data_IF_043031162279
#
_entry.id   IF_043031162279
#
_cell.length_a   1.000
_cell.length_b   1.000
_cell.length_c   1.000
_cell.angle_alpha   90.00
_cell.angle_beta   90.00
_cell.angle_gamma   90.00
#
_symmetry.space_group_name_H-M   'P 1'
#
loop_
_entity.id
_entity.type
_entity.pdbx_description
1 polymer ?
#
# COMPACT_ATOMS: atom_id res chain seq x y z
N UNK A 1 6.32 29.47 -25.13
CA UNK A 1 6.73 28.64 -25.41
C UNK A 1 6.73 27.42 -24.51
N UNK A 2 6.01 26.40 -24.81
CA UNK A 2 5.77 25.51 -23.66
C UNK A 2 7.03 24.13 -23.33
N UNK A 3 7.63 24.20 -22.70
CA UNK A 3 8.79 23.53 -22.31
C UNK A 3 8.00 22.05 -22.24
N UNK A 4 7.82 21.29 -23.16
CA UNK A 4 7.62 19.62 -22.74
C UNK A 4 8.37 19.30 -22.24
N UNK A 5 7.61 18.69 -20.73
CA UNK A 5 8.98 17.79 -19.63
C UNK A 5 9.29 16.84 -20.78
N UNK A 6 10.56 16.49 -20.54
CA UNK A 6 11.49 15.91 -21.04
C UNK A 6 11.90 14.28 -20.16
N UNK A 7 10.62 14.53 -19.02
CA UNK A 7 10.80 13.77 -17.89
C UNK A 7 10.08 11.90 -18.92
N UNK A 8 11.05 11.13 -19.09
CA UNK A 8 10.19 10.04 -19.46
C UNK A 8 9.37 9.15 -18.01
N UNK A 9 7.58 9.00 -17.74
CA UNK A 9 7.20 8.28 -16.91
C UNK A 9 7.50 6.65 -17.30
N UNK A 10 7.39 6.18 -15.65
CA UNK A 10 7.69 4.44 -15.93
C UNK A 10 6.03 4.04 -16.46
N UNK A 11 5.95 3.21 -17.50
CA UNK A 11 4.43 2.65 -17.81
C UNK A 11 4.37 1.61 -16.66
N UNK A 12 3.46 1.59 -15.93
CA UNK A 12 2.68 0.61 -15.09
C UNK A 12 0.79 0.10 -15.40
N UNK A 13 1.12 -1.63 -14.98
CA UNK A 13 -0.29 -1.70 -14.92
C UNK A 13 -1.30 -0.60 -13.64
N UNK A 14 -2.36 -1.08 -14.45
CA UNK A 14 -3.33 -0.22 -13.61
C UNK A 14 -4.85 -1.30 -12.91
N UNK A 15 -4.63 -0.94 -11.84
CA UNK A 15 -5.55 -2.31 -11.15
C UNK A 15 -6.49 -1.07 -10.42
N UNK A 16 -7.72 -1.39 -9.78
CA UNK A 16 -8.98 -0.98 -9.18
C UNK A 16 -9.10 -1.06 -7.95
N UNK A 17 -8.96 0.30 -7.25
CA UNK A 17 -9.54 0.01 -5.78
C UNK A 17 -10.77 0.70 -5.94
N UNK A 18 -12.16 -0.43 -5.49
CA UNK A 18 -13.22 -0.05 -5.70
C UNK A 18 -13.00 0.90 -6.81
N UNK A 19 -13.43 2.21 -7.02
CA UNK A 19 -14.10 2.58 -8.13
C UNK A 19 -13.02 3.71 -8.74
N UNK A 20 -11.75 3.61 -7.55
CA UNK A 20 -10.43 4.51 -8.06
C UNK A 20 -8.87 3.72 -8.92
N UNK A 21 -9.15 3.88 -9.87
CA UNK A 21 -8.12 3.58 -10.28
C UNK A 21 -6.56 4.22 -10.09
N UNK A 22 -5.99 2.92 -10.17
CA UNK A 22 -4.31 3.10 -9.54
C UNK A 22 -3.29 2.50 -10.44
N UNK A 23 -2.31 3.58 -10.49
CA UNK A 23 -1.60 3.17 -11.90
C UNK A 23 -2.04 3.42 -12.98
N UNK A 24 -1.19 3.05 -14.25
CA UNK A 24 -1.59 2.91 -15.52
C UNK A 24 -1.73 4.75 -16.17
N UNK A 25 -2.39 5.12 -16.72
CA UNK A 25 -2.49 6.34 -17.03
C UNK A 25 -3.63 7.33 -15.96
N UNK A 26 -3.61 7.16 -14.87
CA UNK A 26 -4.47 7.56 -14.15
C UNK A 26 -4.12 8.69 -13.07
N UNK A 27 -4.82 9.72 -12.22
CA UNK A 27 -4.15 10.45 -12.31
C UNK A 27 -3.35 9.56 -10.52
N UNK A 28 -2.48 10.29 -9.83
CA UNK A 28 -1.85 9.44 -8.20
C UNK A 28 -3.45 9.80 -7.64
N UNK A 29 -3.57 8.89 -7.07
CA UNK A 29 -4.19 8.94 -5.93
C UNK A 29 -3.85 8.84 -4.32
N UNK A 30 -4.49 9.70 -4.15
CA UNK A 30 -4.36 9.87 -2.06
C UNK A 30 -4.91 8.84 -1.41
N UNK A 31 -3.69 8.78 -0.84
CA UNK A 31 -4.38 8.03 0.57
C UNK A 31 -4.11 8.08 1.99
N UNK A 32 -4.82 8.49 2.86
CA UNK A 32 -4.84 8.22 4.00
C UNK A 32 -5.61 7.19 4.90
N UNK A 33 -5.08 7.57 6.33
CA UNK A 33 -5.74 6.47 7.25
C UNK A 33 -6.31 6.76 8.53
N UNK A 34 -7.13 5.91 9.04
CA UNK A 34 -7.56 6.26 10.12
C UNK A 34 -6.78 5.72 11.52
N UNK A 35 -6.84 6.43 12.44
CA UNK A 35 -6.46 6.95 13.69
C UNK A 35 -7.30 6.29 15.10
N UNK A 36 -8.69 5.90 14.88
CA UNK A 36 -9.39 5.46 15.58
C UNK A 36 -9.39 4.52 15.90
N UNK A 37 -9.87 3.84 16.88
CA UNK A 37 -10.41 1.86 17.38
C UNK A 37 -11.18 1.67 16.15
N UNK A 38 -10.56 0.74 15.66
CA UNK A 38 -11.84 0.27 14.33
C UNK A 38 -12.96 -0.29 14.82
N UNK A 39 -13.50 -0.94 16.26
CA UNK A 39 -14.13 -1.56 17.33
C UNK A 39 -15.17 -0.04 17.51
N UNK A 40 -14.67 0.83 17.48
CA UNK A 40 -15.38 2.05 17.49
C UNK A 40 -16.17 2.59 15.96
N UNK A 41 -17.19 2.00 15.32
CA UNK A 41 -17.63 2.25 14.35
C UNK A 41 -18.08 3.75 13.74
N UNK A 42 -18.84 4.11 14.88
CA UNK A 42 -19.34 5.79 14.86
C UNK A 42 -18.34 6.78 14.59
N UNK A 43 -16.86 6.51 15.64
CA UNK A 43 -16.08 7.56 15.42
C UNK A 43 -14.92 7.73 14.36
N UNK A 44 -14.57 5.81 13.80
CA UNK A 44 -14.11 5.87 12.81
C UNK A 44 -15.14 6.31 11.29
N UNK A 45 -16.05 5.95 11.19
CA UNK A 45 -16.97 6.76 10.07
C UNK A 45 -16.99 8.30 10.26
N UNK A 46 -16.96 8.62 10.89
CA UNK A 46 -16.81 9.98 11.11
C UNK A 46 -14.99 10.35 10.53
N UNK A 47 -14.54 9.79 11.57
CA UNK A 47 -12.99 10.21 10.49
C UNK A 47 -12.70 9.85 9.60
N UNK A 48 -13.46 8.86 8.58
CA UNK A 48 -13.28 8.84 7.32
C UNK A 48 -13.70 9.71 6.26
N UNK A 49 -14.89 9.83 6.89
CA UNK A 49 -15.71 11.52 6.48
C UNK A 49 -14.47 12.60 6.02
N UNK A 50 -14.17 13.09 7.15
CA UNK A 50 -13.13 13.89 7.62
C UNK A 50 -11.82 13.93 6.43
N UNK A 51 -11.29 12.77 6.56
CA UNK A 51 -10.43 11.80 5.20
C UNK A 51 -10.62 12.66 3.91
N UNK A 52 -11.95 12.14 3.62
CA UNK A 52 -12.52 12.00 2.32
C UNK A 52 -13.03 13.90 2.05
N UNK A 53 -13.50 14.49 2.68
CA UNK A 53 -13.58 15.61 2.56
C UNK A 53 -12.25 16.78 2.44
N UNK A 54 -11.26 15.69 3.55
CA UNK A 54 -9.76 16.35 3.32
C UNK A 54 -8.77 16.27 1.99
N UNK A 55 -9.58 15.72 0.88
CA UNK A 55 -9.19 14.67 -0.79
C UNK A 55 -8.52 13.82 -0.70
N UNK A 56 -9.04 12.72 0.31
CA UNK A 56 -8.43 11.80 0.18
C UNK A 56 -9.17 10.88 -0.57
N UNK A 57 -8.45 10.27 -1.93
CA UNK A 57 -9.56 8.99 -2.95
C UNK A 57 -9.73 7.94 -2.02
N UNK A 58 -8.87 7.41 -1.14
CA UNK A 58 -8.91 5.69 -0.77
C UNK A 58 -8.57 6.29 1.03
N UNK A 59 -9.34 5.46 2.03
CA UNK A 59 -9.59 5.36 3.29
C UNK A 59 -8.44 4.13 3.68
N UNK A 60 -7.42 3.92 4.23
CA UNK A 60 -6.88 2.89 4.98
C UNK A 60 -7.26 2.59 6.50
N UNK A 61 -7.78 1.44 6.80
CA UNK A 61 -8.46 1.24 8.09
C UNK A 61 -7.52 0.29 9.05
N UNK A 62 -7.15 0.04 9.84
CA UNK A 62 -6.29 -0.98 10.62
C UNK A 62 -7.72 -2.23 11.40
N UNK A 63 -7.55 -3.38 11.01
CA UNK A 63 -8.14 -4.25 11.20
C UNK A 63 -7.25 -5.60 12.29
N UNK A 64 -6.91 -5.38 13.61
CA UNK A 64 -5.58 -5.98 13.80
C UNK A 64 -6.53 -7.38 14.16
N UNK A 65 -7.64 -7.35 14.86
CA UNK A 65 -8.78 -8.55 15.70
C UNK A 65 -9.38 -8.90 14.95
N UNK A 66 -10.51 -10.18 15.45
CA UNK A 66 -12.06 -10.21 14.34
C UNK A 66 -12.85 -9.31 14.70
N UNK A 67 -13.18 -9.04 16.45
CA UNK A 67 -14.03 -8.09 16.36
C UNK A 67 -13.75 -7.33 15.65
N UNK A 68 -12.68 -6.18 15.16
CA UNK A 68 -12.07 -5.08 14.32
C UNK A 68 -13.01 -5.80 13.26
N UNK A 69 -12.44 -6.54 12.41
CA UNK A 69 -13.17 -6.93 11.37
C UNK A 69 -14.64 -7.13 10.74
N UNK A 70 -15.57 -7.53 12.06
CA UNK A 70 -16.44 -7.23 12.11
C UNK A 70 -17.04 -5.94 12.09
N UNK A 71 -16.53 -5.34 13.35
CA UNK A 71 -16.35 -3.75 12.86
C UNK A 71 -16.37 -2.90 11.57
N UNK A 72 -15.48 -3.48 11.12
CA UNK A 72 -15.04 -2.85 9.24
C UNK A 72 -15.99 -3.31 8.47
N UNK A 73 -16.64 -4.30 8.79
CA UNK A 73 -18.06 -4.77 7.76
C UNK A 73 -19.47 -3.69 7.60
N UNK A 74 -19.18 -3.40 9.71
CA UNK A 74 -20.29 -2.06 9.59
C UNK A 74 -19.97 -0.78 9.23
N UNK A 75 -18.65 -0.37 9.39
CA UNK A 75 -18.32 0.70 8.75
C UNK A 75 -18.18 0.88 7.29
N UNK A 76 -17.62 -0.01 6.66
CA UNK A 76 -18.08 -0.64 5.02
C UNK A 76 -19.37 0.15 4.11
N UNK A 77 -20.35 -0.63 4.84
CA UNK A 77 -21.43 -0.56 4.88
C UNK A 77 -22.31 0.92 5.12
N UNK A 78 -21.60 2.08 5.55
CA UNK A 78 -21.69 3.59 5.85
C UNK A 78 -20.78 4.41 5.01
N UNK A 79 -19.96 4.23 4.80
CA UNK A 79 -19.20 4.92 3.72
C UNK A 79 -19.11 4.42 2.26
N UNK A 80 -18.71 5.86 1.31
CA UNK A 80 -18.82 5.07 -0.21
C UNK A 80 -17.40 5.33 -0.59
N UNK A 81 -16.08 6.04 0.22
CA UNK A 81 -14.98 5.81 -0.09
C UNK A 81 -14.26 4.28 -0.25
N UNK A 82 -13.40 4.43 -1.18
CA UNK A 82 -12.90 2.45 -1.15
C UNK A 82 -11.82 2.60 0.04
N UNK A 83 -12.20 1.46 0.75
CA UNK A 83 -11.32 1.15 2.05
C UNK A 83 -10.31 0.07 2.00
N UNK A 84 -9.06 -0.01 2.21
CA UNK A 84 -8.15 -0.49 2.69
C UNK A 84 -8.13 -0.95 3.69
N UNK A 85 -8.05 -1.89 4.01
CA UNK A 85 -8.10 -3.12 5.33
C UNK A 85 -6.57 -3.30 5.85
N UNK A 86 -5.99 -2.98 6.58
CA UNK A 86 -4.63 -3.02 6.99
C UNK A 86 -4.70 -4.57 8.06
N UNK A 87 -4.02 -5.64 7.66
CA UNK A 87 -3.84 -6.47 8.19
C UNK A 87 -2.62 -6.59 8.81
N UNK A 88 -1.91 -7.55 9.99
CA UNK A 88 -0.68 -7.60 10.42
C UNK A 88 -0.27 -8.87 10.35
N UNK A 89 -1.16 -9.44 11.35
CA UNK A 89 -0.38 -11.26 11.60
C UNK A 89 -1.48 -12.04 11.09
N UNK A 90 -2.93 -12.20 11.36
CA UNK A 90 -3.73 -13.09 11.36
C UNK A 90 -4.28 -12.93 9.97
N UNK A 91 -4.03 -14.06 9.10
CA UNK A 91 -4.42 -14.49 7.98
C UNK A 91 -6.14 -14.94 7.60
N UNK A 92 -6.68 -14.75 9.24
CA UNK A 92 -8.66 -15.33 9.11
C UNK A 92 -8.74 -14.33 8.93
N UNK A 93 -8.15 -12.80 9.63
CA UNK A 93 -8.51 -11.87 9.44
C UNK A 93 -8.83 -10.91 7.67
N UNK A 94 -7.93 -11.38 7.28
CA UNK A 94 -7.95 -11.43 5.76
C UNK A 94 -8.72 -12.02 5.17
N UNK A 95 -8.95 -13.00 5.29
CA UNK A 95 -10.26 -13.90 4.65
C UNK A 95 -11.44 -13.24 4.93
N UNK A 96 -11.79 -12.91 6.52
CA UNK A 96 -13.37 -12.52 7.06
C UNK A 96 -12.92 -11.29 6.43
N UNK A 97 -12.70 -10.09 6.35
CA UNK A 97 -12.71 -8.81 5.82
C UNK A 97 -12.93 -9.10 3.94
N UNK A 98 -12.39 -9.75 3.29
CA UNK A 98 -12.52 -9.97 2.30
C UNK A 98 -13.89 -10.37 1.90
N UNK A 99 -14.80 -11.23 3.01
CA UNK A 99 -16.01 -11.60 2.92
C UNK A 99 -17.03 -10.48 3.24
N UNK A 100 -16.61 -9.49 4.14
CA UNK A 100 -17.43 -8.28 4.37
C UNK A 100 -17.34 -7.04 3.07
N UNK A 101 -16.72 -6.84 2.09
CA UNK A 101 -16.28 -6.15 0.98
C UNK A 101 -15.50 -5.00 1.05
N UNK A 102 -14.86 -5.76 1.28
CA UNK A 102 -13.04 -4.92 1.19
C UNK A 102 -12.85 -4.15 -0.49
N UNK A 103 -12.16 -3.29 -0.51
CA UNK A 103 -11.90 -2.57 -1.70
C UNK A 103 -10.62 -2.81 -2.49
N UNK A 104 -9.91 -3.30 -1.23
CA UNK A 104 -7.96 -3.91 -1.45
C UNK A 104 -7.59 -4.30 0.10
N UNK A 105 -6.77 -5.76 0.23
CA UNK A 105 -6.56 -5.79 1.75
C UNK A 105 -5.25 -5.46 1.66
N UNK A 106 -4.57 -4.43 2.77
CA UNK A 106 -3.06 -4.64 3.02
C UNK A 106 -2.57 -6.01 3.90
N UNK A 107 -1.91 -6.21 3.22
CA UNK A 107 -0.88 -7.36 3.88
C UNK A 107 1.09 -6.86 4.19
N UNK A 108 1.44 -7.32 5.04
CA UNK A 108 2.85 -7.87 4.56
C UNK A 108 3.25 -9.27 5.17
N UNK A 109 3.05 -10.03 4.09
CA UNK A 109 3.70 -11.36 3.77
C UNK A 109 4.33 -11.98 5.33
N UNK A 110 5.67 -11.51 5.11
CA UNK A 110 6.66 -11.44 5.91
C UNK A 110 6.00 -11.71 7.64
N UNK A 111 4.81 -10.93 8.21
CA UNK A 111 4.26 -11.29 9.45
C UNK A 111 2.86 -12.00 8.79
N UNK A 112 2.40 -12.58 8.13
CA UNK A 112 1.17 -13.42 8.17
C UNK A 112 1.80 -15.06 8.68
N UNK A 113 3.09 -15.27 8.08
CA UNK A 113 3.95 -16.49 8.53
C UNK A 113 3.95 -17.08 7.21
N UNK A 114 3.66 -18.57 7.46
CA UNK A 114 3.85 -19.75 6.32
C UNK A 114 3.18 -19.31 4.98
N UNK A 115 4.00 -19.72 4.18
CA UNK A 115 3.71 -19.70 2.48
C UNK A 115 2.48 -19.67 2.30
N UNK A 116 1.78 -21.02 3.05
CA UNK A 116 0.63 -21.51 2.85
C UNK A 116 -0.70 -20.58 3.24
N UNK A 117 -0.30 -20.08 4.41
CA UNK A 117 -2.05 -19.19 4.82
C UNK A 117 -1.68 -17.74 3.76
N UNK A 118 -0.32 -17.37 2.91
CA UNK A 118 -0.05 -16.41 2.15
C UNK A 118 -1.35 -17.05 0.91
N UNK A 119 -0.90 -17.73 0.50
CA UNK A 119 -1.71 -18.88 -0.45
C UNK A 119 -3.23 -18.66 -0.34
N UNK A 120 -3.96 -18.81 1.04
CA UNK A 120 -5.19 -18.89 1.39
C UNK A 120 -5.78 -17.49 0.85
N UNK A 121 -4.97 -16.52 1.94
CA UNK A 121 -5.48 -14.99 1.15
C UNK A 121 -5.19 -14.72 -0.35
N UNK A 122 -4.21 -15.17 -0.90
CA UNK A 122 -4.05 -14.64 -2.55
C UNK A 122 -5.42 -15.15 -3.40
N UNK A 123 -5.55 -16.50 -2.86
CA UNK A 123 -7.03 -17.35 -3.63
C UNK A 123 -8.21 -16.71 -2.85
N UNK A 124 -8.52 -16.25 -1.97
CA UNK A 124 -9.46 -15.39 -1.14
C UNK A 124 -9.37 -14.15 -2.27
N UNK A 125 -8.48 -13.49 -2.09
CA UNK A 125 -8.06 -12.36 -3.10
C UNK A 125 -8.84 -12.29 -5.01
N UNK A 126 -8.44 -13.47 -5.35
CA UNK A 126 -8.27 -13.64 -6.35
C UNK A 126 -10.23 -13.99 -6.63
N UNK A 127 -10.86 -14.95 -6.07
CA UNK A 127 -12.02 -15.48 -6.31
C UNK A 127 -12.54 -14.18 -6.38
N UNK A 128 -12.38 -13.34 -5.18
CA UNK A 128 -13.15 -12.01 -5.63
C UNK A 128 -13.06 -10.30 -6.04
N UNK A 129 -11.63 -11.28 -6.98
CA UNK A 129 -11.76 -9.94 -7.58
C UNK A 129 -11.09 -8.55 -6.51
N UNK A 130 -10.05 -8.97 -5.27
CA UNK A 130 -9.76 -7.91 -4.36
C UNK A 130 -8.51 -8.14 -4.83
N UNK A 131 -7.70 -6.65 -4.99
CA UNK A 131 -6.48 -6.30 -5.23
C UNK A 131 -6.08 -6.34 -4.12
N UNK A 132 -4.62 -6.65 -3.81
CA UNK A 132 -3.50 -6.85 -2.88
C UNK A 132 -2.50 -5.26 -2.69
N UNK A 133 -2.46 -4.81 -1.35
CA UNK A 133 -1.13 -4.21 -1.62
C UNK A 133 -0.21 -4.58 -0.64
N UNK A 134 1.18 -5.01 -1.25
CA UNK A 134 2.39 -5.75 -0.16
C UNK A 134 2.96 -4.67 -0.03
N UNK A 135 3.21 -4.36 1.36
CA UNK A 135 3.72 -3.57 2.18
C UNK A 135 5.22 -4.48 2.67
N UNK A 136 6.16 -3.73 2.10
CA UNK A 136 8.03 -3.68 3.30
C UNK A 136 8.31 -3.15 3.50
N UNK A 137 8.51 -3.11 4.93
CA UNK A 137 9.20 -1.75 5.69
C UNK A 137 10.53 -2.30 6.19
N UNK A 138 11.33 -1.37 6.30
CA UNK A 138 12.71 -1.34 6.60
C UNK A 138 13.03 -1.83 7.84
N UNK A 139 11.99 -1.99 9.08
CA UNK A 139 11.87 -1.97 10.04
C UNK A 139 11.49 -3.85 10.50
N UNK A 140 10.76 -4.47 9.41
CA UNK A 140 10.20 -5.79 9.51
C UNK A 140 10.60 -7.02 8.22
N UNK A 141 12.19 -6.01 7.87
CA UNK A 141 12.79 -7.26 6.44
C UNK A 141 13.16 -8.55 7.87
N UNK A 142 12.68 -9.80 7.14
CA UNK A 142 12.80 -11.08 7.08
C UNK A 142 14.73 -11.17 8.01
N UNK A 143 14.00 -12.20 8.76
CA UNK A 143 15.53 -12.17 9.47
C UNK A 143 16.94 -12.81 8.78
N UNK A 144 16.47 -13.72 7.56
CA UNK A 144 17.89 -13.67 6.84
C UNK A 144 18.73 -13.07 5.77
N UNK A 145 17.50 -12.16 5.41
CA UNK A 145 18.02 -11.10 4.72
C UNK A 145 19.08 -9.94 5.86
N UNK A 146 18.49 -9.94 6.79
CA UNK A 146 18.95 -8.88 8.25
C UNK A 146 20.30 -9.47 8.23
N UNK A 147 20.15 -11.46 8.08
CA UNK A 147 21.83 -11.22 8.67
C UNK A 147 22.69 -11.06 7.10
N UNK A 148 22.05 -11.69 6.05
CA UNK A 148 22.62 -11.11 5.00
C UNK A 148 23.43 -9.52 4.58
N UNK A 149 22.46 -8.29 5.08
CA UNK A 149 23.23 -7.08 4.89
C UNK A 149 23.08 -6.55 5.92
N UNK A 150 23.23 -7.48 7.35
CA UNK A 150 24.04 -6.57 8.20
C UNK A 150 23.00 -5.36 8.99
N UNK A 151 22.61 -4.51 8.01
CA UNK A 151 21.34 -3.54 8.26
C UNK A 151 20.42 -3.31 7.44
N UNK A 152 18.93 -2.64 7.98
CA UNK A 152 18.25 -2.33 6.68
C UNK A 152 19.25 -1.07 5.62
N UNK A 153 19.38 -1.68 4.31
CA UNK A 153 19.30 -1.14 2.74
C UNK A 153 18.32 -1.37 1.67
N UNK A 154 18.57 -0.43 0.80
CA UNK A 154 17.53 -0.18 -0.15
C UNK A 154 17.36 -1.60 -0.62
N UNK A 155 18.70 -2.25 -0.89
CA UNK A 155 18.68 -3.80 -1.57
C UNK A 155 18.06 -4.76 -0.96
N UNK A 156 18.08 -5.14 0.38
CA UNK A 156 17.18 -6.00 1.67
C UNK A 156 15.74 -5.46 1.76
N UNK A 157 14.98 -4.29 0.99
CA UNK A 157 13.87 -3.72 1.08
C UNK A 157 13.33 -4.59 -0.72
N UNK A 158 14.68 -4.25 -1.63
CA UNK A 158 14.26 -5.10 -2.81
C UNK A 158 13.81 -6.53 -2.67
N UNK A 159 15.17 -6.71 -2.33
CA UNK A 159 15.16 -8.31 -2.29
C UNK A 159 14.18 -8.50 -1.43
N UNK A 160 13.62 -8.62 -0.42
CA UNK A 160 12.38 -8.43 0.68
C UNK A 160 11.02 -8.75 -0.24
N UNK A 161 10.94 -7.64 -1.33
CA UNK A 161 9.49 -7.05 -1.72
C UNK A 161 9.77 -8.26 -2.91
N UNK A 162 10.80 -8.56 -3.73
CA UNK A 162 10.86 -9.66 -5.21
C UNK A 162 10.30 -10.62 -4.72
N UNK A 163 10.73 -11.36 -3.72
CA UNK A 163 10.20 -12.56 -2.82
C UNK A 163 8.69 -12.67 -2.49
N UNK A 164 7.67 -11.71 -2.11
CA UNK A 164 6.92 -11.45 -2.15
C UNK A 164 6.17 -11.54 -3.57
N UNK A 165 6.78 -10.61 -4.57
CA UNK A 165 6.11 -11.01 -6.04
C UNK A 165 6.59 -12.03 -6.70
N UNK A 166 7.51 -12.64 -6.26
CA UNK A 166 7.64 -14.32 -6.75
C UNK A 166 6.47 -15.09 -6.39
N UNK A 167 5.92 -15.16 -5.15
CA UNK A 167 4.70 -15.61 -4.56
C UNK A 167 3.60 -15.34 -5.13
N UNK A 168 3.35 -14.18 -5.65
CA UNK A 168 2.16 -13.88 -6.10
C UNK A 168 2.43 -14.29 -7.57
N UNK A 169 3.03 -14.16 -8.23
CA UNK A 169 3.53 -14.58 -9.32
C UNK A 169 3.08 -16.28 -10.02
N UNK A 170 4.08 -17.00 -8.77
CA UNK A 170 3.66 -18.53 -8.69
C UNK A 170 1.96 -18.84 -8.86
N UNK A 171 1.43 -17.85 -8.61
CA UNK A 171 -0.17 -17.82 -8.42
C UNK A 171 -0.64 -17.25 -9.48
N UNK A 172 -0.23 -16.60 -10.66
CA UNK A 172 -0.86 -15.75 -11.58
C UNK A 172 -1.53 -14.87 -10.56
N UNK A 173 -0.75 -14.24 -9.96
CA UNK A 173 -2.18 -12.67 -9.75
C UNK A 173 -1.35 -11.70 -9.49
N UNK A 174 -1.99 -10.75 -10.48
CA UNK A 174 -1.33 -9.11 -10.86
C UNK A 174 -1.90 -8.43 -10.65
N UNK A 175 -3.33 -8.56 -9.73
CA UNK A 175 -4.35 -7.33 -9.04
C UNK A 175 -3.54 -7.36 -7.79
N UNK A 176 -1.83 -6.31 -7.78
CA UNK A 176 -1.61 -5.62 -6.66
C UNK A 176 -0.75 -4.55 -7.42
N UNK A 177 -0.51 -4.00 -5.83
CA UNK A 177 0.47 -2.57 -5.90
C UNK A 177 1.41 -2.83 -4.57
N UNK A 178 3.02 -2.33 -5.03
CA UNK A 178 3.67 -2.91 -4.06
C UNK A 178 4.07 -1.39 -3.35
N UNK A 179 4.97 -1.36 -1.86
CA UNK A 179 5.13 -0.30 -1.51
C UNK A 179 6.09 -0.64 -0.40
N UNK A 180 7.23 -0.03 -0.30
CA UNK A 180 8.40 0.03 0.20
C UNK A 180 9.09 1.31 0.79
N UNK A 181 8.75 0.91 2.40
CA UNK A 181 8.89 2.36 3.31
C UNK A 181 9.95 2.48 3.95
N UNK A 182 10.54 3.01 4.25
CA UNK A 182 11.61 3.29 5.20
C UNK A 182 11.52 4.49 5.99
N UNK A 183 12.04 5.13 7.10
CA UNK A 183 12.24 5.99 7.73
C UNK A 183 13.09 7.20 7.12
N UNK A 184 14.30 6.51 6.66
CA UNK A 184 15.04 7.46 5.79
C UNK A 184 14.97 7.28 4.29
N UNK A 185 14.81 8.63 3.78
CA UNK A 185 14.60 9.31 2.94
C UNK A 185 14.89 8.71 1.23
N UNK A 186 16.47 8.85 1.85
CA UNK A 186 17.37 8.06 0.42
C UNK A 186 17.25 6.57 0.30
N UNK A 187 17.63 6.10 1.40
CA UNK A 187 16.92 4.63 1.12
C UNK A 187 15.84 4.13 0.37
N UNK A 188 14.40 4.80 1.18
CA UNK A 188 13.12 4.82 0.12
C UNK A 188 13.18 5.30 -0.95
N UNK A 189 14.10 6.24 -1.23
CA UNK A 189 13.74 6.69 -2.95
C UNK A 189 14.32 5.63 -3.25
N UNK A 190 16.09 5.39 -3.39
CA UNK A 190 16.54 4.40 -3.91
C UNK A 190 15.73 3.14 -3.82
N UNK A 191 15.43 2.16 -3.01
CA UNK A 191 14.54 1.37 -3.19
C UNK A 191 13.14 1.22 -3.92
N UNK A 192 12.98 2.04 -4.17
CA UNK A 192 11.66 3.24 -5.54
C UNK A 192 11.85 2.82 -6.29
N UNK A 193 13.20 3.35 -6.78
CA UNK A 193 14.41 3.02 -7.99
C UNK A 193 14.64 2.51 -9.25
N UNK A 194 15.36 1.55 -7.90
CA UNK A 194 15.52 0.06 -7.86
C UNK A 194 14.10 -0.85 -8.88
N UNK A 195 13.23 -1.08 -7.87
CA UNK A 195 12.06 -1.83 -8.01
C UNK A 195 11.58 -1.43 -9.13
N UNK A 196 11.41 0.02 -9.36
CA UNK A 196 10.33 0.13 -10.81
C UNK A 196 11.14 -0.10 -11.49
N UNK A 197 12.47 -0.57 -12.32
CA UNK A 197 13.04 -1.14 -12.86
C UNK A 197 13.14 -2.55 -13.37
N UNK A 198 12.77 -2.96 -12.12
CA UNK A 198 12.36 -4.78 -12.34
C UNK A 198 10.65 -5.11 -12.69
N UNK A 199 9.49 -4.42 -12.09
CA UNK A 199 7.94 -5.37 -12.00
C UNK A 199 7.34 -3.38 -12.58
N UNK A 200 6.20 -3.80 -13.28
CA UNK A 200 5.26 -3.14 -13.70
C UNK A 200 3.89 -2.47 -12.70
N UNK A 201 3.84 -3.02 -11.88
CA UNK A 201 2.72 -3.01 -11.15
C UNK A 201 3.13 -1.82 -10.26
N UNK A 202 1.91 -1.42 -10.15
CA UNK A 202 1.63 0.28 -9.31
C UNK A 202 2.29 0.28 -8.13
N UNK A 203 3.38 1.43 -8.00
CA UNK A 203 4.07 1.79 -6.62
C UNK A 203 3.23 2.67 -5.93
N UNK A 204 2.69 2.10 -4.57
CA UNK A 204 2.51 2.62 -3.33
C UNK A 204 3.39 3.72 -2.46
N UNK A 205 3.63 4.89 -2.38
CA UNK A 205 4.91 5.95 -1.91
C UNK A 205 4.23 6.01 -0.44
N UNK A 206 5.58 6.44 0.31
CA UNK A 206 4.92 6.91 1.84
C UNK A 206 6.65 6.72 2.53
N UNK A 207 6.84 7.82 2.92
CA UNK A 207 7.71 7.50 4.35
C UNK A 207 7.23 6.96 5.76
N UNK A 208 7.55 6.11 6.28
CA UNK A 208 7.58 5.68 7.46
C UNK A 208 8.24 6.18 8.90
N UNK A 209 7.27 6.81 9.68
CA UNK A 209 7.59 7.28 10.82
C UNK A 209 8.56 8.97 10.64
N UNK A 210 8.26 9.40 9.53
CA UNK A 210 8.57 10.47 9.28
C UNK A 210 8.51 11.90 10.29
N UNK A 211 8.16 11.54 11.62
CA UNK A 211 8.18 12.35 12.62
C UNK A 211 7.19 13.44 12.52
N UNK A 212 7.15 14.78 13.40
CA UNK A 212 5.95 15.32 13.93
C UNK A 212 5.87 16.16 13.00
N UNK A 213 4.70 16.92 12.64
CA UNK A 213 3.67 17.61 11.89
C UNK A 213 4.24 18.49 10.62
N UNK A 214 5.54 19.14 11.16
CA UNK A 214 6.58 20.25 10.53
C UNK A 214 7.57 19.47 9.54
N UNK A 215 8.45 17.98 10.45
CA UNK A 215 9.61 17.56 10.16
C UNK A 215 9.05 16.72 9.09
N UNK A 216 7.78 15.71 9.46
CA UNK A 216 7.31 14.83 8.54
C UNK A 216 6.44 15.42 7.66
N UNK A 217 6.09 16.22 6.90
CA UNK A 217 5.50 16.87 6.41
C UNK A 217 6.64 17.40 5.07
N UNK A 218 8.08 17.87 5.38
CA UNK A 218 9.34 18.23 5.00
C UNK A 218 9.57 16.53 4.17
N UNK A 219 9.63 15.65 5.34
CA UNK A 219 10.68 14.55 4.86
C UNK A 219 9.62 13.82 3.85
N UNK A 220 8.42 13.66 3.85
CA UNK A 220 7.18 12.96 3.23
C UNK A 220 7.52 13.95 2.03
N UNK A 221 7.08 15.35 1.92
CA UNK A 221 7.37 15.76 0.74
C UNK A 221 8.64 16.13 -0.33
N UNK A 222 9.99 15.70 0.32
CA UNK A 222 11.26 14.92 -0.23
C UNK A 222 10.97 14.09 -0.79
N UNK A 223 10.43 12.98 -0.35
CA UNK A 223 10.79 11.46 -0.61
C UNK A 223 9.84 11.21 -1.75
N UNK A 224 8.12 11.94 -1.57
CA UNK A 224 7.19 11.76 -2.56
C UNK A 224 7.66 12.44 -3.59
N UNK A 225 8.13 13.79 -3.99
CA UNK A 225 8.44 14.46 -4.65
C UNK A 225 9.36 13.89 -5.86
N UNK A 226 10.60 13.01 -4.98
CA UNK A 226 12.11 12.48 -5.86
C UNK A 226 11.47 11.39 -6.42
N UNK A 227 10.26 10.72 -6.08
CA UNK A 227 9.68 9.90 -7.06
C UNK A 227 8.43 9.41 -7.73
N UNK A 228 7.64 10.84 -7.50
CA UNK A 228 6.51 11.00 -7.67
C UNK A 228 6.53 11.50 -9.58
N UNK A 229 7.89 12.10 -9.92
CA UNK A 229 7.57 12.45 -11.11
C UNK A 229 8.91 11.77 -12.25
N UNK A 230 8.92 10.55 -11.89
CA UNK A 230 9.97 9.50 -12.54
C UNK A 230 9.45 8.55 -12.29
N UNK A 231 9.02 7.54 -11.37
CA UNK A 231 8.40 6.33 -11.47
C UNK A 231 6.90 5.87 -10.69
N UNK A 232 6.35 6.66 -10.48
CA UNK A 232 4.91 6.59 -10.63
C UNK A 232 4.26 7.54 -12.21
N UNK A 233 3.28 6.63 -12.26
CA UNK A 233 2.54 7.49 -13.90
C UNK A 233 1.59 8.86 -13.12
N UNK A 234 2.35 9.84 -13.79
CA UNK A 234 1.40 11.16 -13.26
C UNK A 234 0.67 11.59 -14.59
N UNK A 235 -0.35 11.73 -14.57
CA UNK A 235 -1.37 13.27 -15.51
C UNK A 235 -1.00 14.02 -14.10
N UNK A 236 -0.29 15.42 -14.10
CA UNK A 236 -0.49 16.20 -13.57
C UNK A 236 -1.32 17.11 -13.60
N UNK A 237 -2.53 17.16 -12.98
CA UNK A 237 -3.57 18.16 -13.15
C UNK A 237 -2.65 18.91 -12.29
N UNK A 238 -2.87 19.99 -13.77
CA UNK A 238 -2.30 21.80 -13.29
C UNK A 238 -3.99 21.88 -12.38
N UNK A 239 -3.39 22.75 -10.96
CA UNK A 239 -4.39 23.46 -10.67
C UNK A 239 -4.39 24.77 -11.52
#
# INVERSE_FOLDING_TARGET
MHMKSSIKRRISRQIMIGDVPVGGDAPISIQSMTNTETTDVSATVRQIQDIKDAGADIVRVSVPTMDAAEAFGKIRKKVEVPLVADIHFDYRIALRVADLGVDCLRINPGNIGREKRIKEVINKAQDLNIPLRIGVNAGSIEKDLQKKYGEPTSDALVESAMRHVEILDSMNFNNFKLSLKASDIFMAVDAYQKIAKIIDNPLHIGITEAGGLRGGTVKSSIGLGSVSYTHLTLPTKRI
#
